data_IF_013720975411
#
_entry.id   IF_013720975411
#
_cell.length_a   1.000
_cell.length_b   1.000
_cell.length_c   1.000
_cell.angle_alpha   90.00
_cell.angle_beta   90.00
_cell.angle_gamma   90.00
#
_symmetry.space_group_name_H-M   'P 1'
#
loop_
_entity.id
_entity.type
_entity.pdbx_description
1 polymer ?
#
# COMPACT_ATOMS: atom_id res chain seq x y z
N UNK A 1 11.01 -29.14 -23.90
CA UNK A 1 9.95 -28.18 -23.51
C UNK A 1 9.52 -28.23 -21.88
N UNK A 2 10.11 -27.72 -20.88
CA UNK A 2 9.55 -27.50 -19.69
C UNK A 2 8.59 -27.64 -19.16
N UNK A 3 7.76 -28.57 -18.49
CA UNK A 3 6.35 -28.31 -17.89
C UNK A 3 6.61 -27.77 -16.51
N UNK A 4 5.89 -26.61 -16.54
CA UNK A 4 6.59 -26.13 -15.33
C UNK A 4 5.33 -26.40 -14.15
N UNK A 5 6.13 -27.65 -13.26
CA UNK A 5 5.15 -28.26 -12.24
C UNK A 5 4.14 -27.14 -11.61
N UNK A 6 3.06 -27.33 -12.25
CA UNK A 6 1.78 -26.26 -10.72
C UNK A 6 1.85 -26.79 -9.25
N UNK A 7 2.71 -25.63 -8.88
CA UNK A 7 2.88 -25.72 -7.18
C UNK A 7 1.42 -26.24 -6.75
N UNK A 8 1.67 -27.08 -6.17
CA UNK A 8 0.67 -27.92 -5.38
C UNK A 8 0.31 -27.16 -4.15
N UNK A 9 -0.64 -27.06 -3.08
CA UNK A 9 -0.90 -25.91 -2.55
C UNK A 9 0.26 -25.95 -1.09
N UNK A 10 0.42 -27.52 -0.77
CA UNK A 10 1.38 -27.51 0.03
C UNK A 10 2.83 -26.62 0.14
N UNK A 11 2.56 -26.87 -1.01
CA UNK A 11 4.07 -26.17 -1.34
C UNK A 11 4.22 -25.04 -1.55
N UNK A 12 2.68 -23.93 -1.95
CA UNK A 12 3.24 -22.93 -1.39
C UNK A 12 3.11 -22.77 0.20
N UNK A 13 2.03 -23.47 0.98
CA UNK A 13 2.48 -23.05 2.46
C UNK A 13 3.25 -22.96 2.71
N UNK A 14 3.96 -24.34 2.38
CA UNK A 14 5.86 -24.48 2.66
C UNK A 14 6.58 -23.59 2.42
N UNK A 15 6.22 -22.29 1.42
CA UNK A 15 6.99 -21.31 0.71
C UNK A 15 6.64 -20.48 1.42
N UNK A 16 5.29 -19.80 1.94
CA UNK A 16 4.94 -18.69 2.70
C UNK A 16 5.90 -18.66 4.12
N UNK A 17 5.48 -19.82 4.19
CA UNK A 17 6.53 -20.11 5.95
C UNK A 17 8.17 -19.88 5.81
N UNK A 18 8.66 -20.49 5.08
CA UNK A 18 9.88 -20.26 4.64
C UNK A 18 10.19 -18.69 4.70
N UNK A 19 9.19 -18.19 4.03
CA UNK A 19 8.68 -16.35 3.89
C UNK A 19 9.10 -15.84 5.04
N UNK A 20 8.89 -16.60 6.44
CA UNK A 20 8.00 -15.70 7.26
C UNK A 20 6.89 -15.34 7.59
N UNK A 21 5.89 -15.88 6.92
CA UNK A 21 4.34 -15.92 7.21
C UNK A 21 3.89 -16.36 8.29
N UNK A 22 3.51 -16.24 9.22
CA UNK A 22 2.05 -16.97 10.27
C UNK A 22 1.49 -17.48 9.36
N UNK A 23 1.43 -18.77 8.99
CA UNK A 23 0.28 -19.01 7.89
C UNK A 23 -0.64 -20.05 8.73
N UNK A 24 -2.27 -19.61 9.01
CA UNK A 24 -3.23 -20.66 8.95
C UNK A 24 -4.03 -21.19 7.81
N UNK A 25 -4.83 -22.24 8.18
CA UNK A 25 -4.89 -22.82 7.39
C UNK A 25 -6.30 -23.73 7.60
N UNK A 26 -7.33 -23.14 6.71
CA UNK A 26 -8.86 -23.68 6.73
C UNK A 26 -9.12 -24.76 5.45
N UNK A 27 -10.11 -25.85 5.82
CA UNK A 27 -11.26 -26.62 5.10
C UNK A 27 -12.15 -26.89 5.18
N UNK A 28 -13.20 -26.39 4.77
CA UNK A 28 -14.45 -26.56 4.28
C UNK A 28 -15.11 -27.26 2.83
N UNK A 29 -16.42 -27.43 2.97
CA UNK A 29 -17.37 -27.64 1.64
C UNK A 29 -18.36 -27.34 1.33
N UNK A 30 -17.86 -26.86 0.19
CA UNK A 30 -18.82 -25.69 -0.38
C UNK A 30 -20.13 -26.54 -1.04
N UNK A 31 -21.25 -26.02 -1.16
CA UNK A 31 -22.24 -26.83 -2.00
C UNK A 31 -22.85 -25.74 -3.08
N UNK A 32 -22.43 -25.75 -4.31
CA UNK A 32 -23.48 -24.75 -5.44
C UNK A 32 -23.71 -25.54 -6.55
N UNK A 33 -25.28 -25.23 -7.01
CA UNK A 33 -25.77 -26.33 -7.76
C UNK A 33 -26.13 -27.87 -7.70
N UNK A 34 -25.89 -28.41 -6.80
CA UNK A 34 -26.06 -29.78 -6.34
C UNK A 34 -24.83 -30.26 -6.52
N UNK A 35 -23.78 -29.28 -6.59
CA UNK A 35 -22.35 -29.73 -6.64
C UNK A 35 -21.61 -29.62 -4.99
N UNK A 36 -20.96 -30.33 -5.08
CA UNK A 36 -20.02 -30.53 -3.41
C UNK A 36 -18.26 -30.07 -3.88
N UNK A 37 -18.04 -28.92 -3.52
CA UNK A 37 -16.31 -28.38 -3.52
C UNK A 37 -15.84 -28.60 -2.49
N UNK A 38 -14.73 -29.28 -2.42
CA UNK A 38 -13.95 -29.23 -1.15
C UNK A 38 -12.54 -27.75 -1.49
N UNK A 39 -12.61 -26.70 -0.35
CA UNK A 39 -12.03 -25.21 -1.06
C UNK A 39 -11.09 -25.57 0.54
N UNK A 40 -9.99 -25.17 0.29
CA UNK A 40 -8.85 -25.17 1.21
C UNK A 40 -8.28 -23.47 1.20
N UNK A 41 -8.62 -22.86 1.97
CA UNK A 41 -7.72 -21.37 1.73
C UNK A 41 -6.72 -21.39 2.86
N UNK A 42 -5.79 -20.56 2.50
CA UNK A 42 -4.90 -19.93 3.57
C UNK A 42 -4.68 -18.54 3.93
N UNK A 43 -4.49 -18.00 5.58
CA UNK A 43 -4.06 -16.82 5.30
C UNK A 43 -2.82 -17.02 6.02
N UNK A 44 -2.14 -16.21 5.10
CA UNK A 44 -0.32 -16.04 5.87
C UNK A 44 -0.40 -14.39 6.30
N UNK A 45 0.14 -14.06 7.45
CA UNK A 45 0.00 -12.86 7.96
C UNK A 45 2.33 -12.80 8.41
N UNK A 46 2.86 -11.47 7.98
CA UNK A 46 3.68 -10.91 8.14
C UNK A 46 3.83 -9.31 8.24
N UNK A 47 5.00 -8.81 9.46
CA UNK A 47 5.19 -7.46 9.70
C UNK A 47 6.13 -7.48 8.67
N UNK A 48 6.78 -6.22 7.72
CA UNK A 48 7.52 -5.90 6.80
C UNK A 48 7.43 -4.57 7.17
N UNK A 49 8.89 -3.59 7.70
CA UNK A 49 8.95 -2.21 7.31
C UNK A 49 8.20 -1.59 8.49
N UNK A 50 7.07 -2.28 9.19
CA UNK A 50 6.24 -1.76 10.16
C UNK A 50 4.68 -2.11 9.19
N UNK A 51 4.56 -2.47 8.18
CA UNK A 51 3.41 -3.06 6.90
C UNK A 51 3.15 -4.06 7.40
N UNK A 52 1.77 -4.22 7.49
CA UNK A 52 1.15 -5.73 7.56
C UNK A 52 0.81 -5.76 5.90
N UNK A 53 2.07 -7.28 5.96
CA UNK A 53 1.60 -8.18 4.50
C UNK A 53 1.07 -9.58 4.68
N UNK A 54 -0.33 -9.55 4.02
CA UNK A 54 -0.95 -10.56 3.99
C UNK A 54 -1.28 -11.67 2.60
N UNK A 55 -0.62 -13.26 2.82
CA UNK A 55 -0.72 -13.76 1.48
C UNK A 55 -1.92 -14.39 1.78
N UNK A 56 -2.99 -14.20 0.80
CA UNK A 56 -3.86 -15.59 0.57
C UNK A 56 -3.94 -16.59 -0.45
N UNK A 57 -4.29 -17.53 -0.01
CA UNK A 57 -4.01 -18.78 -1.00
C UNK A 57 -5.27 -19.43 -0.80
N UNK A 58 -5.74 -19.53 -1.97
CA UNK A 58 -7.24 -20.20 -2.27
C UNK A 58 -7.13 -21.85 -3.44
N UNK A 59 -7.26 -23.17 -2.92
CA UNK A 59 -7.46 -24.44 -3.56
C UNK A 59 -9.06 -24.66 -3.44
N UNK A 60 -9.44 -24.96 -4.64
CA UNK A 60 -10.80 -25.81 -5.30
C UNK A 60 -10.57 -26.63 -6.00
N UNK A 61 -10.90 -28.43 -4.97
CA UNK A 61 -11.23 -29.21 -5.69
C UNK A 61 -9.34 -30.09 -6.52
N UNK A 62 -8.30 -29.20 -5.52
CA UNK A 62 -7.09 -29.72 -5.75
C UNK A 62 -6.18 -28.37 -6.10
N UNK A 63 -7.08 -27.66 -6.96
CA UNK A 63 -6.55 -27.09 -8.28
C UNK A 63 -6.05 -25.83 -7.34
N UNK A 64 -5.06 -24.88 -7.26
CA UNK A 64 -4.97 -23.59 -7.05
C UNK A 64 -5.85 -22.65 -7.87
N UNK A 65 -6.67 -21.84 -7.29
CA UNK A 65 -7.07 -20.80 -7.85
C UNK A 65 -6.31 -20.26 -8.07
N UNK A 66 -6.19 -19.38 -6.67
CA UNK A 66 -5.67 -17.56 -6.67
C UNK A 66 -4.33 -18.09 -5.88
N UNK A 67 -3.24 -17.23 -5.83
CA UNK A 67 -2.44 -16.66 -4.43
C UNK A 67 -2.10 -15.14 -5.06
N UNK A 68 -2.81 -14.25 -3.56
CA UNK A 68 -2.44 -12.92 -3.74
C UNK A 68 -1.46 -12.25 -2.43
N UNK A 69 -0.65 -11.41 -2.41
CA UNK A 69 -0.31 -11.14 -1.96
C UNK A 69 -1.22 -9.19 -1.52
N UNK A 70 -1.44 -8.78 -0.76
CA UNK A 70 -2.06 -7.43 0.04
C UNK A 70 -0.72 -7.25 0.72
N UNK A 71 -0.72 -5.51 0.61
CA UNK A 71 -0.40 -4.34 2.24
C UNK A 71 -1.55 -4.16 2.96
N UNK A 72 -1.95 -4.28 3.73
CA UNK A 72 -3.43 -3.61 4.47
C UNK A 72 -3.65 -1.99 5.03
N UNK A 73 -2.75 -1.71 5.04
CA UNK A 73 -2.42 -0.08 5.11
C UNK A 73 -2.50 0.66 3.33
N UNK A 74 -2.00 -0.38 2.92
CA UNK A 74 -1.57 0.23 0.98
C UNK A 74 -2.65 -0.70 0.10
N UNK A 75 -3.42 -0.51 0.36
CA UNK A 75 -4.52 -1.49 -0.75
C UNK A 75 -3.96 -1.46 -2.55
N UNK A 76 -3.37 -0.61 -2.85
CA UNK A 76 -2.80 -0.36 -3.77
C UNK A 76 -1.38 -1.23 -4.28
N UNK A 77 -1.06 -1.66 -3.43
CA UNK A 77 0.18 -2.78 -3.32
C UNK A 77 -0.45 -4.51 -3.41
N UNK A 78 -1.23 -4.40 -4.25
CA UNK A 78 -2.03 -5.84 -4.44
C UNK A 78 -1.25 -6.93 -5.56
N UNK A 79 -0.72 -7.70 -5.16
CA UNK A 79 0.54 -8.63 -6.36
C UNK A 79 -0.47 -10.16 -6.51
N UNK A 80 -0.81 -10.35 -7.71
CA UNK A 80 -1.50 -11.47 -7.77
C UNK A 80 -0.38 -12.40 -8.63
N UNK A 81 -0.22 -14.15 -8.25
CA UNK A 81 0.77 -14.50 -9.03
C UNK A 81 0.73 -16.12 -9.06
N UNK A 82 1.08 -16.97 -9.58
CA UNK A 82 1.45 -18.41 -9.51
C UNK A 82 2.94 -18.67 -8.82
N UNK A 83 4.06 -17.49 -8.93
CA UNK A 83 5.03 -17.79 -8.69
C UNK A 83 5.30 -17.00 -6.86
N UNK A 84 5.05 -17.59 -5.90
CA UNK A 84 5.11 -16.93 -4.83
C UNK A 84 6.32 -16.02 -3.96
N UNK A 85 7.48 -16.36 -4.46
CA UNK A 85 8.92 -15.90 -4.16
C UNK A 85 8.57 -14.55 -5.24
N UNK A 86 8.51 -14.59 -6.59
CA UNK A 86 8.29 -13.46 -7.33
C UNK A 86 7.41 -12.53 -6.70
N UNK A 87 6.32 -12.47 -6.49
CA UNK A 87 4.96 -11.75 -6.03
C UNK A 87 5.98 -11.19 -4.84
N UNK A 88 6.03 -11.68 -3.85
CA UNK A 88 6.44 -11.62 -2.72
C UNK A 88 7.30 -10.03 -2.95
N UNK A 89 8.74 -11.10 -3.72
CA UNK A 89 9.48 -9.79 -3.86
C UNK A 89 9.11 -8.42 -4.28
N UNK A 90 8.39 -8.67 -5.25
CA UNK A 90 7.52 -7.46 -6.00
C UNK A 90 6.64 -6.24 -4.91
N UNK A 91 6.28 -6.78 -3.50
CA UNK A 91 5.66 -6.64 -2.36
C UNK A 91 6.86 -5.52 -1.52
N UNK A 92 8.20 -6.65 -1.36
CA UNK A 92 9.15 -5.90 -0.85
C UNK A 92 9.46 -4.71 -1.58
N UNK A 93 9.39 -4.86 -2.88
CA UNK A 93 10.08 -3.38 -3.38
C UNK A 93 9.59 -2.81 -3.54
N UNK A 94 7.83 -2.87 -3.57
CA UNK A 94 7.11 -1.45 -3.73
C UNK A 94 6.95 -0.99 -2.11
N UNK A 95 7.27 -1.65 -1.35
CA UNK A 95 7.76 -1.23 0.52
C UNK A 95 8.58 -0.59 0.59
N UNK A 96 9.90 -1.04 0.16
CA UNK A 96 10.75 -0.41 0.01
C UNK A 96 10.53 0.97 -0.29
N UNK A 97 10.99 1.30 -1.71
CA UNK A 97 10.10 2.71 -1.98
C UNK A 97 9.07 3.54 -1.29
N UNK A 98 8.01 2.81 -0.62
CA UNK A 98 7.20 3.60 0.11
C UNK A 98 8.15 4.16 1.20
N UNK A 99 9.01 3.34 1.87
CA UNK A 99 9.67 3.59 2.85
C UNK A 99 10.86 4.95 2.85
N UNK A 100 11.22 4.55 1.68
CA UNK A 100 12.55 5.59 1.08
C UNK A 100 11.73 6.91 0.70
N UNK A 101 10.45 7.19 -0.11
CA UNK A 101 9.74 8.28 -0.08
C UNK A 101 9.52 9.05 1.61
N UNK A 102 9.16 8.11 2.04
CA UNK A 102 8.28 8.86 3.54
C UNK A 102 9.65 9.06 4.21
N UNK A 103 10.89 9.18 4.36
CA UNK A 103 12.25 9.56 4.64
C UNK A 103 12.46 10.95 4.05
N UNK A 104 12.57 10.51 2.56
CA UNK A 104 12.14 11.97 1.90
C UNK A 104 11.65 13.15 2.02
N UNK A 105 10.08 12.55 2.50
CA UNK A 105 8.72 13.96 2.69
C UNK A 105 9.42 14.12 3.84
N UNK A 106 9.98 13.63 5.04
CA UNK A 106 9.64 13.71 6.43
C UNK A 106 10.37 15.45 6.44
N UNK A 107 11.56 15.82 5.77
CA UNK A 107 12.12 17.11 5.89
C UNK A 107 11.04 18.06 5.30
N UNK A 108 10.30 17.74 4.18
CA UNK A 108 9.21 18.60 3.79
C UNK A 108 8.38 19.10 4.49
N UNK A 109 7.59 17.75 5.73
CA UNK A 109 7.02 18.46 6.59
C UNK A 109 7.39 18.50 7.55
N UNK A 110 8.48 19.08 8.32
CA UNK A 110 9.52 19.55 8.52
C UNK A 110 9.32 21.33 8.62
N UNK A 111 9.36 21.22 7.17
CA UNK A 111 9.81 23.03 7.00
C UNK A 111 8.29 23.25 6.38
N UNK A 112 7.27 22.42 6.48
CA UNK A 112 5.93 22.90 6.52
C UNK A 112 5.50 23.09 7.58
N UNK A 113 5.76 22.17 8.92
CA UNK A 113 5.26 22.92 10.09
C UNK A 113 5.89 23.97 10.48
N UNK A 114 7.45 24.51 9.85
CA UNK A 114 7.64 26.08 10.27
C UNK A 114 6.88 26.59 10.03
N UNK A 115 6.08 26.57 8.53
CA UNK A 115 5.44 27.54 8.15
C UNK A 115 4.10 27.82 8.87
N UNK A 116 3.52 26.99 9.93
CA UNK A 116 2.56 26.61 10.36
C UNK A 116 1.37 26.04 9.60
N UNK A 117 2.07 25.42 8.99
CA UNK A 117 0.71 24.14 8.12
C UNK A 117 0.58 22.72 9.52
N UNK A 118 -0.29 22.77 9.45
CA UNK A 118 -1.26 20.77 10.17
C UNK A 118 -0.51 20.29 9.44
N UNK A 119 0.74 18.91 9.82
CA UNK A 119 0.46 17.92 9.12
C UNK A 119 0.51 16.64 9.83
N UNK A 120 -0.37 15.92 8.95
CA UNK A 120 -0.66 14.55 9.15
C UNK A 120 -0.26 13.46 8.06
N UNK A 121 0.60 12.47 9.25
CA UNK A 121 1.01 11.38 8.44
C UNK A 121 0.77 9.77 8.36
N UNK A 122 -0.17 9.66 7.35
CA UNK A 122 -1.01 7.93 6.89
C UNK A 122 0.14 6.90 6.53
N UNK A 123 -0.43 5.53 6.14
CA UNK A 123 0.38 5.03 5.86
C UNK A 123 1.18 4.74 4.25
N UNK A 124 0.06 5.91 3.31
CA UNK A 124 0.64 5.57 1.96
C UNK A 124 0.60 7.29 1.67
N UNK A 125 0.47 8.23 2.17
CA UNK A 125 0.71 9.59 2.20
C UNK A 125 0.90 10.80 3.40
N UNK A 126 1.40 11.69 3.29
CA UNK A 126 0.69 12.70 4.06
C UNK A 126 0.47 14.05 3.95
N UNK A 127 -0.55 14.44 4.45
CA UNK A 127 -1.49 15.86 4.40
C UNK A 127 -0.56 16.51 5.15
N UNK A 128 -0.73 18.23 4.84
CA UNK A 128 -0.12 19.19 5.01
C UNK A 128 -0.90 20.35 4.85
N UNK A 129 -1.81 20.65 5.79
CA UNK A 129 -2.81 21.88 5.61
C UNK A 129 -2.27 23.24 6.69
N UNK A 130 -2.45 24.22 5.53
CA UNK A 130 -2.96 25.87 6.73
C UNK A 130 -4.47 26.29 5.98
N UNK A 131 -5.05 26.45 7.05
CA UNK A 131 -6.70 26.59 6.71
C UNK A 131 -6.25 28.65 7.44
N UNK A 132 -6.82 29.19 7.01
CA UNK A 132 -7.40 30.52 7.99
C UNK A 132 -8.54 30.57 8.05
N UNK A 133 -9.66 29.96 7.02
CA UNK A 133 -11.43 29.84 7.18
C UNK A 133 -11.36 28.77 5.70
N UNK A 134 -12.58 29.05 5.75
CA UNK A 134 -13.55 27.38 4.52
C UNK A 134 -13.33 27.90 3.19
N UNK A 135 -12.85 29.60 3.17
CA UNK A 135 -12.74 29.65 1.51
C UNK A 135 -10.80 30.08 1.22
N UNK A 136 -10.61 30.19 2.18
CA UNK A 136 -8.37 30.62 2.47
C UNK A 136 -7.91 29.50 2.85
N UNK A 137 -7.50 28.65 1.86
CA UNK A 137 -6.28 27.30 2.80
C UNK A 137 -5.41 27.08 1.70
N UNK A 138 -4.57 26.56 1.68
CA UNK A 138 -3.56 25.72 1.35
C UNK A 138 -3.49 23.95 1.87
N UNK A 139 -3.64 23.17 0.57
CA UNK A 139 -3.63 21.82 0.98
C UNK A 139 -2.65 21.07 0.20
N UNK A 140 -1.92 20.73 0.62
CA UNK A 140 -0.65 19.64 -0.16
C UNK A 140 -0.75 18.41 0.36
N UNK A 141 -0.83 17.15 -0.37
CA UNK A 141 -0.52 16.06 -0.31
C UNK A 141 0.29 15.36 -0.87
N UNK A 142 1.25 14.93 -0.26
CA UNK A 142 2.22 13.64 -0.78
C UNK A 142 2.04 12.54 -0.74
N UNK A 143 2.43 11.99 -1.81
CA UNK A 143 1.71 10.38 -1.91
C UNK A 143 3.34 9.15 -1.57
N UNK A 144 3.32 8.67 -1.14
CA UNK A 144 3.98 7.59 -0.45
C UNK A 144 4.44 6.63 -1.95
N UNK A 145 2.91 5.97 -2.37
CA UNK A 145 3.45 5.58 -3.75
C UNK A 145 3.54 5.14 -4.64
N UNK A 146 5.02 4.69 -5.06
CA UNK A 146 5.92 4.48 -6.05
C UNK A 146 4.86 4.50 -7.44
N UNK A 147 4.07 3.72 -7.68
CA UNK A 147 3.28 3.49 -8.76
C UNK A 147 2.47 4.96 -9.61
N UNK A 148 1.92 6.08 -8.88
CA UNK A 148 1.39 6.93 -9.01
C UNK A 148 2.75 8.00 -9.83
N UNK A 149 1.79 8.84 -10.99
CA UNK A 149 3.35 9.57 -11.99
C UNK A 149 3.59 10.70 -11.38
N UNK A 150 2.67 11.21 -10.19
CA UNK A 150 3.12 12.83 -9.70
C UNK A 150 3.64 12.26 -7.94
N UNK A 151 4.43 13.08 -7.66
CA UNK A 151 4.72 12.82 -6.31
C UNK A 151 3.90 13.30 -4.93
N UNK A 152 2.89 14.02 -5.59
CA UNK A 152 1.93 14.28 -4.46
C UNK A 152 1.09 16.03 -5.36
N UNK A 153 0.09 16.25 -4.83
CA UNK A 153 -0.77 17.44 -5.31
C UNK A 153 -0.76 18.28 -4.06
N UNK A 154 -0.94 20.01 -4.77
CA UNK A 154 -1.20 20.94 -3.80
C UNK A 154 -2.42 21.56 -4.34
N UNK A 155 -3.02 22.05 -3.51
CA UNK A 155 -4.05 23.05 -3.83
C UNK A 155 -4.50 23.91 -3.12
N UNK A 156 -4.73 24.85 -3.84
CA UNK A 156 -4.55 26.35 -3.16
C UNK A 156 -5.98 27.17 -3.41
N UNK A 157 -6.91 27.71 -1.92
CA UNK A 157 -8.23 28.22 -2.29
C UNK A 157 -7.92 29.22 -1.34
N UNK A 158 -8.42 30.60 -1.89
CA UNK A 158 -8.03 31.77 -1.65
C UNK A 158 -8.94 33.21 -2.36
N UNK A 159 -9.13 33.41 -1.28
CA UNK A 159 -10.31 35.20 -1.37
C UNK A 159 -9.27 36.18 -2.35
N UNK A 160 -10.02 36.82 -2.94
CA UNK A 160 -8.91 37.73 -3.83
C UNK A 160 -8.19 38.76 -3.20
N UNK A 161 -8.43 38.61 -1.54
CA UNK A 161 -7.80 39.53 -0.35
C UNK A 161 -7.05 38.98 0.60
N UNK A 162 -6.45 38.07 0.37
CA UNK A 162 -6.07 37.03 1.12
C UNK A 162 -4.33 37.25 1.13
N UNK A 163 -3.49 37.90 1.18
CA UNK A 163 -2.30 37.95 0.60
C UNK A 163 -1.48 36.94 1.55
N UNK A 164 -1.57 36.62 2.44
CA UNK A 164 -0.76 35.63 3.37
C UNK A 164 -1.13 34.50 2.98
N UNK A 165 -2.56 34.09 2.46
CA UNK A 165 -2.59 32.83 2.11
C UNK A 165 -1.64 32.48 0.41
N UNK A 166 -1.34 33.93 0.13
CA UNK A 166 -0.92 33.48 -1.24
C UNK A 166 0.76 33.05 -1.07
N UNK A 167 0.95 33.96 -0.12
CA UNK A 167 2.57 34.13 -0.14
C UNK A 167 3.23 32.90 0.60
N UNK A 168 2.12 32.13 1.52
CA UNK A 168 2.50 30.94 1.85
C UNK A 168 2.92 30.11 0.76
N UNK A 169 1.39 29.91 -0.33
CA UNK A 169 1.43 28.88 -1.20
C UNK A 169 2.49 29.17 -2.06
N UNK A 170 3.07 30.40 -2.66
CA UNK A 170 4.30 30.63 -3.03
C UNK A 170 5.91 29.86 -1.96
N UNK A 171 5.96 29.68 -0.36
CA UNK A 171 6.64 29.25 -0.17
C UNK A 171 6.77 27.65 -0.09
N UNK A 172 5.42 27.24 -0.07
CA UNK A 172 5.25 25.75 0.05
C UNK A 172 5.39 25.12 -1.75
N UNK A 173 5.20 25.58 -2.54
CA UNK A 173 5.99 25.54 -3.83
C UNK A 173 7.40 25.04 -3.75
N UNK A 174 8.09 26.41 -2.90
CA UNK A 174 9.53 26.13 -3.46
C UNK A 174 10.30 24.81 -2.26
N UNK A 175 9.34 24.53 -1.48
CA UNK A 175 9.40 23.54 -0.16
C UNK A 175 9.25 22.31 -1.13
N UNK A 176 8.31 21.83 -1.99
CA UNK A 176 7.52 20.88 -2.24
C UNK A 176 8.47 20.18 -3.95
N UNK A 177 9.22 21.11 -4.26
CA UNK A 177 10.14 21.36 -5.52
C UNK A 177 10.97 20.49 -5.53
#
# INVERSE_FOLDING_TARGET
MSRARTLGFESIIKKLRKLGFEVRVEKYYEEEDDRKYVVREAVGRRKVYGYHVSAYVEEVNGKVEYVKFEVFEIPSIRVSAKNVEKAYQEVLKKLNQVVERKKRFSRIAEELRSLGFEVMEYASYMEAIYRKDALDYVRIVLRYEADEVDDGTMMVQVSLKSERVVDLAKKAVEIVK
#
